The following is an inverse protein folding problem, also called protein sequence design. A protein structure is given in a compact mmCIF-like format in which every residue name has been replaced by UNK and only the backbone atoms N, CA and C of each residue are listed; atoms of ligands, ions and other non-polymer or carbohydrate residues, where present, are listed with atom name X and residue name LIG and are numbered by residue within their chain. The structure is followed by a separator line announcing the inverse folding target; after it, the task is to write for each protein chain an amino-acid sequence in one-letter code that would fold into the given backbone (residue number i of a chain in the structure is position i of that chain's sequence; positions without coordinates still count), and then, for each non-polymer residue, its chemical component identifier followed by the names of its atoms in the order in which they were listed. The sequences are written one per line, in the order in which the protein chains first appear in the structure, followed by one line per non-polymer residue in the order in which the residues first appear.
data_IF_909290551606
#
_entry.id   IF_909290551606
#
_cell.length_a   1.000
_cell.length_b   1.000
_cell.length_c   1.000
_cell.angle_alpha   90.00
_cell.angle_beta   90.00
_cell.angle_gamma   90.00
#
_symmetry.space_group_name_H-M   'P 1'
#
loop_
_entity.id
_entity.type
_entity.pdbx_description
1 polymer ?
#
# COMPACT_ATOMS: atom_id res chain seq x y z
N UNK A 1 -52.85 -3.26 -22.24
CA UNK A 1 -52.53 -1.77 -22.22
C UNK A 1 -51.49 -1.28 -20.83
N UNK A 2 -50.77 -0.67 -20.40
CA UNK A 2 -50.24 0.13 -19.22
C UNK A 2 -51.21 0.56 -18.11
N UNK A 3 -50.73 0.84 -17.22
CA UNK A 3 -49.26 1.19 -16.86
C UNK A 3 -49.02 0.46 -15.04
N UNK A 4 -47.19 0.56 -15.02
CA UNK A 4 -47.09 0.45 -13.55
C UNK A 4 -47.08 1.78 -12.47
N UNK A 5 -46.85 1.76 -11.20
CA UNK A 5 -46.38 2.10 -10.35
C UNK A 5 -46.27 1.48 -9.21
N UNK A 6 -44.97 1.62 -8.15
CA UNK A 6 -44.82 1.23 -7.29
C UNK A 6 -44.54 -0.34 -6.35
N UNK A 7 -43.42 -0.18 -7.13
CA UNK A 7 -42.18 -1.08 -6.55
C UNK A 7 -40.76 -0.05 -5.67
N UNK A 8 -40.65 0.17 -4.41
CA UNK A 8 -39.85 0.59 -4.13
C UNK A 8 -38.69 -0.19 -3.90
N UNK A 9 -37.43 -0.02 -4.88
CA UNK A 9 -35.94 -0.48 -4.79
C UNK A 9 -35.50 -0.06 -3.71
N UNK A 10 -35.13 -0.76 -3.19
CA UNK A 10 -34.09 -0.42 -2.01
C UNK A 10 -32.85 -0.17 -2.25
N UNK A 11 -31.75 0.98 -2.74
CA UNK A 11 -30.71 1.02 -3.11
C UNK A 11 -29.44 0.68 -2.62
N UNK A 12 -29.59 -0.11 -1.33
CA UNK A 12 -28.29 -0.49 -0.83
C UNK A 12 -27.99 -1.74 -0.98
N UNK A 13 -28.08 -2.85 -1.54
CA UNK A 13 -28.11 -4.13 -2.21
C UNK A 13 -27.03 -3.93 -4.20
N UNK A 14 -27.82 -2.74 -4.55
CA UNK A 14 -27.03 -2.95 -5.67
C UNK A 14 -25.42 -2.56 -5.60
N UNK A 15 -25.62 -1.50 -4.98
CA UNK A 15 -24.15 -0.39 -4.36
C UNK A 15 -22.86 -2.05 -4.32
N UNK A 16 -23.48 -2.65 -3.40
CA UNK A 16 -22.39 -3.59 -2.62
C UNK A 16 -21.96 -4.61 -3.78
N UNK A 17 -22.80 -4.52 -4.51
CA UNK A 17 -22.19 -5.60 -5.96
C UNK A 17 -21.43 -5.30 -7.25
N UNK A 18 -21.88 -3.28 -7.25
CA UNK A 18 -20.75 -2.40 -8.30
C UNK A 18 -19.78 -2.26 -7.66
N UNK A 19 -20.04 -1.73 -6.27
CA UNK A 19 -17.98 -1.96 -5.86
C UNK A 19 -17.09 -3.46 -5.49
N UNK A 20 -17.83 -3.96 -5.41
CA UNK A 20 -17.28 -5.93 -5.65
C UNK A 20 -16.90 -5.91 -7.55
N UNK A 21 -17.36 -5.66 -8.29
CA UNK A 21 -17.31 -5.94 -9.15
C UNK A 21 -16.24 -4.33 -9.84
N UNK A 22 -16.49 -3.26 -9.50
CA UNK A 22 -15.19 -2.37 -9.80
C UNK A 22 -13.61 -2.63 -9.16
N UNK A 23 -13.86 -3.15 -7.81
CA UNK A 23 -12.93 -3.84 -7.05
C UNK A 23 -12.20 -4.89 -7.76
N UNK A 24 -13.09 -6.30 -8.28
CA UNK A 24 -12.61 -7.23 -9.27
C UNK A 24 -11.68 -6.90 -10.62
N UNK A 25 -12.12 -5.77 -11.27
CA UNK A 25 -11.10 -4.86 -12.36
C UNK A 25 -9.93 -4.82 -12.24
N UNK A 26 -10.15 -3.97 -11.04
CA UNK A 26 -8.47 -3.29 -10.71
C UNK A 26 -7.95 -4.23 -10.54
N UNK A 27 -8.36 -5.30 -9.75
CA UNK A 27 -7.30 -6.61 -9.12
C UNK A 27 -6.78 -6.92 -10.47
N UNK A 28 -7.70 -7.46 -11.64
CA UNK A 28 -7.16 -8.17 -12.60
C UNK A 28 -6.42 -7.67 -13.74
N UNK A 29 -6.68 -6.32 -14.14
CA UNK A 29 -6.15 -5.01 -14.71
C UNK A 29 -4.42 -4.69 -14.01
N UNK A 30 -4.81 -4.62 -12.34
CA UNK A 30 -3.32 -4.60 -11.89
C UNK A 30 -2.36 -5.74 -12.13
N UNK A 31 -2.87 -7.04 -11.85
CA UNK A 31 -2.21 -8.63 -11.64
C UNK A 31 -1.58 -8.31 -13.07
N UNK A 32 -2.36 -8.43 -14.54
CA UNK A 32 -1.68 -8.53 -15.53
C UNK A 32 -0.78 -7.27 -16.23
N UNK A 33 -1.17 -5.94 -15.70
CA UNK A 33 -0.05 -4.60 -15.86
C UNK A 33 1.26 -5.01 -15.55
N UNK A 34 0.93 -5.64 -13.77
CA UNK A 34 2.29 -5.75 -13.10
C UNK A 34 3.17 -7.67 -13.91
N UNK A 35 2.24 -8.34 -14.01
CA UNK A 35 3.06 -9.13 -14.85
C UNK A 35 3.84 -9.27 -16.06
N UNK A 36 3.60 -8.39 -16.81
CA UNK A 36 4.14 -7.70 -18.34
C UNK A 36 5.52 -7.01 -17.87
N UNK A 37 5.83 -6.30 -16.76
CA UNK A 37 6.97 -5.68 -16.62
C UNK A 37 7.69 -6.13 -15.57
N UNK A 38 7.06 -7.25 -14.68
CA UNK A 38 8.25 -8.07 -13.94
C UNK A 38 8.92 -9.24 -14.67
N UNK A 39 8.39 -9.73 -15.58
CA UNK A 39 8.67 -10.96 -16.20
C UNK A 39 10.39 -10.92 -16.02
N UNK A 40 11.18 -10.04 -16.36
CA UNK A 40 12.63 -9.47 -17.16
C UNK A 40 13.42 -9.53 -14.92
N UNK A 41 12.71 -8.91 -14.23
CA UNK A 41 13.32 -8.86 -12.83
C UNK A 41 13.83 -10.01 -12.11
N UNK A 42 12.43 -11.01 -12.18
CA UNK A 42 12.30 -12.48 -11.18
C UNK A 42 13.35 -13.41 -11.80
N UNK A 43 13.01 -13.33 -13.07
CA UNK A 43 13.75 -14.62 -13.49
C UNK A 43 15.71 -14.55 -13.16
N UNK A 44 16.13 -12.89 -13.17
CA UNK A 44 17.29 -13.32 -12.98
C UNK A 44 17.97 -13.04 -12.07
N UNK A 45 17.21 -12.45 -10.79
CA UNK A 45 17.50 -12.39 -9.54
C UNK A 45 16.87 -12.66 -8.22
N UNK A 46 16.68 -13.43 -7.34
CA UNK A 46 16.09 -13.88 -6.30
C UNK A 46 15.73 -12.01 -5.43
N UNK A 47 14.59 -11.80 -5.37
CA UNK A 47 13.71 -10.77 -4.83
C UNK A 47 14.54 -10.55 -3.20
N UNK A 48 14.72 -11.16 -2.61
CA UNK A 48 15.93 -11.17 -1.11
C UNK A 48 16.99 -10.59 -1.50
N UNK A 49 17.82 -10.54 -2.96
CA UNK A 49 18.95 -10.37 -2.96
C UNK A 49 18.89 -9.07 -3.57
N UNK A 50 17.87 -8.12 -3.89
CA UNK A 50 17.72 -7.16 -4.94
C UNK A 50 18.26 -6.15 -3.62
N UNK A 51 18.63 -5.23 -4.06
CA UNK A 51 19.19 -3.77 -3.58
C UNK A 51 18.32 -3.27 -2.73
N UNK A 52 17.74 -3.11 -0.90
CA UNK A 52 16.93 -2.58 -0.02
C UNK A 52 16.64 -1.06 -0.57
N UNK A 53 17.38 -0.43 -1.44
CA UNK A 53 16.50 0.96 -1.90
C UNK A 53 15.98 1.10 -3.25
N UNK A 54 16.24 0.02 -4.12
CA UNK A 54 15.27 -0.45 -5.07
C UNK A 54 14.26 -0.80 -5.02
N UNK A 55 13.84 -2.12 -3.85
CA UNK A 55 12.75 -2.39 -3.44
C UNK A 55 12.40 -1.20 -2.56
N UNK A 56 12.93 -0.31 -1.77
CA UNK A 56 12.19 0.82 -0.89
C UNK A 56 11.32 2.12 -2.47
N UNK A 57 12.03 2.05 -3.28
CA UNK A 57 11.49 2.95 -4.64
C UNK A 57 10.19 2.09 -5.22
N UNK A 58 10.73 1.13 -5.28
CA UNK A 58 9.11 0.29 -6.04
C UNK A 58 7.71 0.45 -5.10
N UNK A 59 8.32 0.34 -3.65
CA UNK A 59 7.39 -0.05 -2.41
C UNK A 59 7.18 1.28 -2.24
N UNK A 60 7.33 2.58 -2.39
CA UNK A 60 7.32 3.83 -1.99
C UNK A 60 5.98 4.14 -2.81
N UNK A 61 6.18 4.05 -4.38
CA UNK A 61 5.01 4.13 -5.47
C UNK A 61 3.81 3.21 -5.03
N UNK A 62 3.78 2.13 -4.76
CA UNK A 62 3.05 0.91 -4.28
C UNK A 62 1.90 1.48 -2.99
N UNK A 63 2.80 2.28 -1.86
CA UNK A 63 2.14 2.29 -0.49
C UNK A 63 1.19 3.63 -0.87
N UNK A 64 1.58 4.61 -1.50
CA UNK A 64 0.87 5.53 -2.09
C UNK A 64 0.03 5.49 -3.19
N UNK A 65 0.24 4.28 -4.22
CA UNK A 65 -1.35 3.95 -4.71
C UNK A 65 -2.55 3.37 -3.88
N UNK A 66 -1.59 2.80 -3.02
CA UNK A 66 -2.56 2.15 -2.18
C UNK A 66 -3.76 3.28 -1.26
N UNK A 67 -2.88 4.21 -0.40
CA UNK A 67 -3.55 4.96 0.15
C UNK A 67 -4.26 5.98 -0.70
N UNK A 68 -4.09 6.72 -2.05
CA UNK A 68 -4.52 7.07 -2.98
C UNK A 68 -5.72 6.70 -3.11
N UNK A 69 -6.36 5.09 -3.69
CA UNK A 69 -7.24 4.60 -3.32
C UNK A 69 -8.05 4.22 -2.15
N UNK A 70 -7.48 4.02 -1.83
CA UNK A 70 -8.41 4.15 0.06
C UNK A 70 -9.05 5.21 0.40
N UNK A 71 -8.48 6.43 0.28
CA UNK A 71 -8.91 7.45 -0.43
C UNK A 71 -10.18 8.52 -0.77
N UNK A 72 -9.83 8.07 -1.48
CA UNK A 72 -10.74 8.63 -2.81
C UNK A 72 -12.22 7.24 -2.36
N UNK A 73 -11.90 5.81 -1.92
CA UNK A 73 -12.84 5.32 -1.94
C UNK A 73 -13.73 5.42 -1.05
N UNK A 74 -12.86 5.77 0.07
CA UNK A 74 -13.95 6.62 1.36
C UNK A 74 -14.49 7.68 1.54
N UNK A 75 -14.45 8.52 0.24
CA UNK A 75 -14.59 10.11 0.53
C UNK A 75 -15.00 10.37 -1.68
N UNK A 76 -15.83 11.51 -1.38
CA UNK A 76 -16.30 12.34 -2.45
C UNK A 76 -15.24 13.39 -2.41
N UNK A 77 -14.50 13.37 -1.48
CA UNK A 77 -13.66 15.15 -1.36
C UNK A 77 -13.12 15.54 -2.28
N UNK A 78 -12.56 16.66 -2.48
CA UNK A 78 -12.15 17.63 -3.01
C UNK A 78 -10.35 16.67 -3.69
N UNK A 79 -9.59 17.26 -4.82
CA UNK A 79 -8.22 16.33 -4.56
C UNK A 79 -7.40 17.11 -4.15
N UNK A 80 -7.59 18.63 -3.72
CA UNK A 80 -6.93 19.25 -2.27
C UNK A 80 -6.95 18.40 -0.70
N UNK A 81 -8.25 18.19 -0.45
CA UNK A 81 -8.51 17.61 0.39
C UNK A 81 -7.84 15.95 0.66
N UNK A 82 -8.33 15.39 -0.81
CA UNK A 82 -7.22 14.31 -0.12
C UNK A 82 -5.76 14.12 -0.46
N UNK A 83 -5.45 14.87 -0.82
CA UNK A 83 -3.93 15.18 -1.27
C UNK A 83 -3.37 15.57 0.58
N UNK A 84 -4.10 16.49 0.90
CA UNK A 84 -3.62 16.80 2.45
C UNK A 84 -3.98 15.34 3.65
N UNK A 85 -4.81 14.26 3.45
CA UNK A 85 -5.30 13.20 3.50
C UNK A 85 -4.06 12.45 3.72
N UNK A 86 -3.87 12.19 1.72
CA UNK A 86 -2.82 10.88 1.71
C UNK A 86 -1.39 11.14 2.61
N UNK A 87 -0.98 12.47 2.84
CA UNK A 87 0.22 13.21 3.58
C UNK A 87 0.64 12.65 4.49
N UNK A 88 -0.76 11.68 5.05
CA UNK A 88 -0.61 11.81 7.05
C UNK A 88 -0.21 10.51 6.58
N UNK A 89 -0.59 9.50 6.21
CA UNK A 89 0.03 8.33 5.88
C UNK A 89 1.30 8.14 5.35
N UNK A 90 1.82 8.77 4.13
CA UNK A 90 2.74 8.27 3.59
C UNK A 90 4.06 9.41 3.99
N UNK A 91 3.67 10.25 4.93
CA UNK A 91 4.85 10.63 5.23
C UNK A 91 6.11 9.74 6.63
N UNK A 92 7.36 10.12 6.18
CA UNK A 92 8.43 9.40 6.52
C UNK A 92 8.27 8.89 7.88
N UNK A 93 7.60 9.69 9.18
CA UNK A 93 6.88 9.76 10.72
C UNK A 93 6.02 8.81 10.48
N UNK A 94 4.88 8.40 9.97
CA UNK A 94 3.96 8.03 9.92
C UNK A 94 4.47 6.68 9.45
N UNK A 95 4.92 6.61 8.29
CA UNK A 95 5.29 4.93 7.97
C UNK A 95 6.15 4.16 9.16
N UNK A 96 7.21 5.36 9.51
CA UNK A 96 8.28 4.63 10.38
C UNK A 96 6.79 4.21 12.19
N UNK A 97 6.06 4.55 12.25
CA UNK A 97 4.96 4.60 13.35
C UNK A 97 4.45 3.26 12.83
N UNK A 98 4.09 3.29 11.92
CA UNK A 98 3.35 1.71 11.14
C UNK A 98 3.98 0.33 11.09
N UNK A 99 5.14 0.86 10.63
CA UNK A 99 5.98 -0.35 11.20
C UNK A 99 6.47 -0.56 12.32
N UNK A 100 6.24 0.33 13.01
CA UNK A 100 6.63 -0.13 14.58
C UNK A 100 5.39 -1.01 14.97
N UNK A 101 4.41 -0.38 14.43
CA UNK A 101 2.98 -1.45 15.36
C UNK A 101 2.94 -2.68 14.46
N UNK A 102 3.38 -2.52 13.37
CA UNK A 102 3.32 -4.04 12.96
C UNK A 102 4.43 -5.13 12.56
N UNK A 103 5.27 -4.61 13.42
CA UNK A 103 6.47 -5.45 13.35
C UNK A 103 6.31 -6.86 13.98
N UNK A 104 5.43 -7.10 15.06
CA UNK A 104 5.48 -8.08 15.95
C UNK A 104 4.68 -9.50 15.26
N UNK A 105 3.98 -8.59 13.43
CA UNK A 105 3.02 -9.48 12.75
C UNK A 105 3.71 -10.06 11.87
N UNK A 106 5.13 -9.56 11.37
CA UNK A 106 5.84 -9.92 10.35
C UNK A 106 6.84 -11.40 10.50
N UNK A 107 6.65 -12.39 9.48
CA UNK A 107 7.79 -13.07 9.62
C UNK A 107 9.12 -12.59 9.83
N UNK A 108 9.97 -13.45 10.51
CA UNK A 108 11.16 -13.31 10.63
C UNK A 108 12.17 -12.95 8.81
N UNK A 109 11.82 -13.77 8.03
CA UNK A 109 12.24 -13.32 6.73
C UNK A 109 11.83 -11.43 6.37
N UNK A 110 10.57 -11.37 6.53
CA UNK A 110 9.99 -10.09 6.54
C UNK A 110 11.01 -8.74 7.23
N UNK A 111 10.86 -9.16 8.40
CA UNK A 111 11.79 -8.44 9.63
C UNK A 111 13.29 -8.06 9.47
N UNK A 112 13.87 -9.16 8.20
CA UNK A 112 14.89 -8.94 7.66
C UNK A 112 15.07 -8.60 6.75
N UNK A 113 14.15 -8.52 5.64
CA UNK A 113 14.06 -7.22 4.54
C UNK A 113 14.26 -5.83 5.20
N UNK A 114 13.10 -5.54 6.19
CA UNK A 114 12.80 -4.24 6.43
C UNK A 114 13.65 -4.43 7.41
N UNK A 115 14.90 -4.67 8.25
CA UNK A 115 16.75 -4.73 9.15
C UNK A 115 17.31 -4.22 8.00
N UNK A 116 17.47 -4.99 6.45
CA UNK A 116 18.31 -4.35 5.68
C UNK A 116 17.70 -2.87 4.92
N UNK A 117 16.44 -2.96 4.67
CA UNK A 117 16.13 -1.26 4.21
C UNK A 117 16.42 -0.08 5.25
N UNK A 118 16.19 -0.34 7.21
CA UNK A 118 16.39 0.47 7.64
C UNK A 118 18.59 0.68 7.67
N UNK A 119 19.13 -0.22 7.20
CA UNK A 119 20.04 -0.02 7.25
C UNK A 119 21.13 0.24 5.72
N UNK A 120 20.60 0.38 4.67
CA UNK A 120 20.15 0.78 3.33
C UNK A 120 21.11 2.54 3.70
N UNK A 121 22.17 2.60 3.41
CA UNK A 121 22.99 4.01 3.39
C UNK A 121 22.34 4.66 2.00
N UNK A 122 21.43 5.58 2.18
CA UNK A 122 21.19 6.46 0.73
C UNK A 122 22.25 7.84 0.77
N UNK A 123 23.11 8.18 -0.27
CA UNK A 123 24.01 8.99 0.04
C UNK A 123 23.71 10.11 0.26
N UNK A 124 22.51 10.75 0.41
CA UNK A 124 21.47 11.88 1.02
C UNK A 124 20.41 11.59 1.83
N UNK A 125 21.13 11.97 3.29
CA UNK A 125 19.55 12.29 3.91
C UNK A 125 19.24 13.53 4.00
N UNK A 126 18.07 13.84 4.36
CA UNK A 126 17.95 14.95 4.31
C UNK A 126 18.25 15.73 5.65
N UNK A 127 18.21 17.00 5.34
CA UNK A 127 19.18 17.80 6.53
C UNK A 127 18.54 18.05 7.68
N UNK A 128 17.18 18.03 7.60
CA UNK A 128 16.14 18.25 8.50
C UNK A 128 15.32 17.34 8.88
N UNK A 129 15.74 16.13 8.70
CA UNK A 129 14.96 14.24 8.78
C UNK A 129 15.23 14.17 9.94
N UNK A 130 14.52 13.84 10.86
CA UNK A 130 15.28 12.34 11.75
C UNK A 130 15.68 11.42 11.79
N UNK A 131 17.08 10.86 11.34
CA UNK A 131 17.38 9.86 10.66
C UNK A 131 16.50 8.78 11.10
N UNK A 132 16.49 8.57 12.33
CA UNK A 132 16.02 7.20 12.80
C UNK A 132 14.58 7.08 11.90
N UNK A 133 13.35 7.94 11.81
CA UNK A 133 11.91 7.86 11.23
C UNK A 133 12.56 7.42 10.08
N UNK A 134 13.76 8.43 9.15
CA UNK A 134 13.57 8.09 7.46
C UNK A 134 14.15 6.70 7.56
N UNK A 135 15.20 6.12 8.21
CA UNK A 135 15.57 4.64 8.45
C UNK A 135 14.13 3.99 8.17
N UNK A 136 13.46 3.98 9.14
CA UNK A 136 12.00 3.07 9.67
C UNK A 136 11.74 3.07 8.15
N UNK A 137 10.67 4.14 7.95
CA UNK A 137 10.38 4.47 6.53
C UNK A 137 11.05 4.11 5.43
N UNK A 138 12.25 3.55 4.97
CA UNK A 138 12.67 3.15 3.93
C UNK A 138 12.57 1.34 4.09
N UNK A 139 12.92 0.75 5.28
CA UNK A 139 12.45 -0.12 5.62
C UNK A 139 11.13 -0.77 5.60
N UNK A 140 9.99 0.07 5.60
CA UNK A 140 8.89 -0.50 5.28
C UNK A 140 8.53 -0.07 4.36
N UNK A 141 9.14 0.84 3.48
CA UNK A 141 8.76 0.70 2.32
C UNK A 141 9.75 -0.24 1.05
N UNK A 142 10.55 -0.62 1.56
CA UNK A 142 11.80 -2.23 1.09
C UNK A 142 10.81 -3.41 1.61
N UNK A 143 9.79 -3.26 2.85
CA UNK A 143 8.92 -4.64 3.00
C UNK A 143 7.84 -4.51 1.66
N UNK A 144 7.35 -3.13 1.71
CA UNK A 144 6.37 -3.19 0.39
C UNK A 144 6.63 -3.70 -0.97
N UNK A 145 7.66 -3.22 -1.52
CA UNK A 145 8.50 -3.85 -2.49
C UNK A 145 8.71 -5.10 -2.57
N UNK A 146 9.83 -5.75 -1.71
CA UNK A 146 9.63 -7.37 -1.59
C UNK A 146 8.80 -7.67 -1.90
N UNK A 147 7.75 -7.90 -1.15
CA UNK A 147 6.06 -8.38 -1.10
C UNK A 147 5.60 -8.12 -2.20
N UNK A 148 5.59 -7.07 -3.35
CA UNK A 148 5.23 -6.43 -5.05
C UNK A 148 6.00 -7.38 -5.69
N UNK A 149 7.37 -7.49 -5.49
CA UNK A 149 8.26 -8.35 -5.98
C UNK A 149 8.66 -9.59 -6.07
N UNK A 150 8.02 -10.24 -5.30
CA UNK A 150 7.70 -11.64 -4.85
C UNK A 150 6.80 -12.41 -5.74
N UNK A 151 6.09 -11.35 -6.26
CA UNK A 151 4.24 -11.78 -6.09
C UNK A 151 3.55 -12.09 -4.84
N UNK A 152 3.94 -11.75 -4.30
CA UNK A 152 3.07 -12.11 -2.48
C UNK A 152 2.14 -11.28 -2.37
N UNK A 153 1.35 -11.26 -3.40
CA UNK A 153 -0.06 -10.50 -3.53
C UNK A 153 -0.77 -10.59 -2.45
N UNK A 154 -1.42 -11.51 -2.03
CA UNK A 154 -2.29 -11.78 -0.56
C UNK A 154 -1.41 -10.88 0.34
N UNK A 155 -0.55 -11.34 0.96
CA UNK A 155 0.57 -10.84 1.74
C UNK A 155 0.74 -9.87 2.32
N UNK A 156 1.06 -8.89 1.16
CA UNK A 156 1.09 -7.62 0.61
C UNK A 156 -0.19 -6.84 1.11
N UNK A 157 -1.52 -7.20 0.14
CA UNK A 157 -2.82 -6.51 0.55
C UNK A 157 -2.92 -6.73 2.36
N UNK A 158 -2.64 -7.57 3.60
CA UNK A 158 -2.70 -8.03 4.63
C UNK A 158 -1.71 -7.35 4.96
N UNK A 159 -0.85 -7.01 4.90
CA UNK A 159 0.30 -5.74 5.02
C UNK A 159 -0.24 -4.38 5.27
N UNK A 160 -0.73 -4.14 3.78
CA UNK A 160 -1.73 -2.70 3.46
C UNK A 160 -2.62 -2.44 4.21
N UNK A 161 -3.65 -3.94 4.83
CA UNK A 161 -4.40 -3.55 5.60
C UNK A 161 -3.84 -3.48 7.08
N UNK A 162 -3.14 -3.60 7.66
CA UNK A 162 -2.41 -3.43 9.04
C UNK A 162 -1.72 -2.18 9.67
N UNK A 163 -1.40 -1.73 7.87
CA UNK A 163 -0.95 -0.25 8.08
C UNK A 163 -1.96 0.42 8.10
N UNK A 164 -3.53 0.58 8.00
CA UNK A 164 -4.88 1.68 7.85
C UNK A 164 -5.42 1.05 8.95
N UNK A 165 -5.29 -0.16 9.99
CA UNK A 165 -6.06 -0.87 10.81
C UNK A 165 -6.36 0.40 11.82
N UNK A 166 -5.88 1.24 12.23
CA UNK A 166 -6.06 1.86 13.52
C UNK A 166 -6.27 3.27 13.69
N UNK A 167 -7.13 3.58 12.75
CA UNK A 167 -7.58 5.02 12.58
C UNK A 167 -9.21 4.70 12.99
N UNK A 168 -9.53 3.71 13.71
CA UNK A 168 -11.09 3.74 14.63
C UNK A 168 -10.57 3.64 15.83
N UNK A 169 -9.80 4.50 16.26
CA UNK A 169 -10.04 4.63 17.91
C UNK A 169 -9.80 6.25 18.51
N UNK A 170 -10.13 6.58 17.47
CA UNK A 170 -10.34 8.50 17.99
C UNK A 170 -11.28 9.09 17.59
N UNK A 171 -12.83 8.54 18.02
CA UNK A 171 -13.46 9.57 18.66
C UNK A 171 -13.33 11.15 19.44
#
# INVERSE_FOLDING_TARGET
MQCLAGIRLDADFGYFNLLKIRCFVLEEVFKEVIKEFNKEITDKKDPSQINPLVLAYIGDAVYELYIRALLVSRSNAHVHKLHVDSIKFVKAKAQSDILHRIMGNLTEEEQDIVRRGRNAKSGTIPKNADVTEYKYATGFESLIGYLYLTHAYDRLVEVLKMAVSEDAAQS
#
